data_IF_759348613861
#
_entry.id   IF_759348613861
#
_cell.length_a   1.000
_cell.length_b   1.000
_cell.length_c   1.000
_cell.angle_alpha   90.00
_cell.angle_beta   90.00
_cell.angle_gamma   90.00
#
_symmetry.space_group_name_H-M   'P 1'
#
loop_
_entity.id
_entity.type
_entity.pdbx_description
1 polymer ?
#
# COMPACT_ATOMS: atom_id res chain seq x y z
N UNK A 1 33.18 69.05 -3.35
CA UNK A 1 32.83 67.85 -2.75
C UNK A 1 32.51 66.67 -3.67
N UNK A 2 33.56 66.20 -3.68
CA UNK A 2 33.83 64.66 -4.69
C UNK A 2 34.39 63.07 -3.84
N UNK A 3 34.67 63.54 -2.94
CA UNK A 3 35.05 62.21 -1.68
C UNK A 3 34.23 61.06 -1.48
N UNK A 4 33.13 61.49 -1.04
CA UNK A 4 31.89 60.80 -0.42
C UNK A 4 31.74 59.41 -1.22
N UNK A 5 31.43 59.36 -2.71
CA UNK A 5 30.90 58.69 -4.01
C UNK A 5 31.52 57.27 -3.87
N UNK A 6 33.04 57.78 -3.89
CA UNK A 6 34.11 56.82 -4.00
C UNK A 6 34.09 55.69 -2.96
N UNK A 7 33.89 55.81 -1.56
CA UNK A 7 33.64 55.08 -0.31
C UNK A 7 32.53 54.40 -0.73
N UNK A 8 31.41 54.86 -0.75
CA UNK A 8 30.22 54.20 -1.32
C UNK A 8 30.42 52.97 -2.13
N UNK A 9 31.25 53.78 -3.01
CA UNK A 9 30.91 51.97 -4.45
C UNK A 9 32.27 51.33 -4.26
N UNK A 10 33.05 51.49 -3.63
CA UNK A 10 33.81 50.52 -2.84
C UNK A 10 32.71 49.81 -2.28
N UNK A 11 32.57 50.01 -1.17
CA UNK A 11 31.52 49.44 -0.41
C UNK A 11 30.35 48.37 -0.67
N UNK A 12 29.66 49.10 -1.94
CA UNK A 12 29.01 48.10 -3.26
C UNK A 12 30.04 46.97 -3.65
N UNK A 13 30.79 47.24 -4.06
CA UNK A 13 31.89 46.34 -4.92
C UNK A 13 32.23 45.19 -3.59
N UNK A 14 32.42 45.22 -2.34
CA UNK A 14 32.51 44.18 -1.17
C UNK A 14 31.53 43.31 -1.14
N UNK A 15 30.18 44.17 -0.81
CA UNK A 15 29.05 43.87 -0.89
C UNK A 15 29.11 43.26 -1.80
N UNK A 16 29.15 43.01 -3.04
CA UNK A 16 28.27 42.07 -4.32
C UNK A 16 29.98 41.03 -4.17
N UNK A 17 30.76 40.88 -3.73
CA UNK A 17 32.12 40.11 -3.50
C UNK A 17 31.87 39.20 -2.80
N UNK A 18 31.35 39.10 -1.26
CA UNK A 18 30.82 39.04 -0.04
C UNK A 18 29.87 37.67 -0.64
N UNK A 19 28.97 38.19 -1.02
CA UNK A 19 27.64 37.51 -1.56
C UNK A 19 27.96 36.26 -2.41
N UNK A 20 28.97 36.95 -3.51
CA UNK A 20 29.60 35.71 -4.18
C UNK A 20 30.51 34.84 -3.55
N UNK A 21 31.42 35.21 -2.96
CA UNK A 21 32.07 34.03 -2.30
C UNK A 21 31.21 33.02 -1.14
N UNK A 22 29.95 33.65 -0.59
CA UNK A 22 29.00 32.88 0.24
C UNK A 22 28.38 32.08 -0.89
N UNK A 23 27.67 32.36 -2.00
CA UNK A 23 27.27 31.56 -2.83
C UNK A 23 28.05 30.16 -3.37
N UNK A 24 29.73 30.81 -3.53
CA UNK A 24 30.48 29.92 -3.94
C UNK A 24 30.74 28.95 -3.22
N UNK A 25 30.74 29.46 -1.91
CA UNK A 25 30.83 28.36 -0.45
C UNK A 25 29.62 27.60 -0.55
N UNK A 26 28.66 28.18 -0.58
CA UNK A 26 27.65 27.13 -0.23
C UNK A 26 27.40 25.96 -1.72
N UNK A 27 27.69 26.54 -2.87
CA UNK A 27 27.83 25.62 -3.77
C UNK A 27 28.83 24.15 -3.64
N UNK A 28 30.06 24.93 -3.06
CA UNK A 28 30.66 23.70 -2.67
C UNK A 28 30.32 22.66 -1.83
N UNK A 29 29.80 23.21 -0.56
CA UNK A 29 29.52 22.26 0.62
C UNK A 29 27.89 21.46 -0.17
N UNK A 30 27.49 22.18 -1.16
CA UNK A 30 26.52 21.08 -1.77
C UNK A 30 26.99 19.94 -2.72
N UNK A 31 28.14 20.46 -3.32
CA UNK A 31 28.85 19.54 -3.91
C UNK A 31 29.60 18.70 -2.83
N UNK A 32 30.43 18.63 -1.95
CA UNK A 32 30.49 17.90 -1.26
C UNK A 32 29.61 16.89 -0.34
N UNK A 33 28.17 17.05 -0.12
CA UNK A 33 27.45 17.02 0.56
C UNK A 33 26.93 15.72 -0.66
N UNK A 34 26.75 16.19 -2.03
CA UNK A 34 26.36 15.61 -2.58
C UNK A 34 27.40 13.90 -3.02
N UNK A 35 28.34 14.50 -2.76
CA UNK A 35 29.89 13.14 -3.09
C UNK A 35 29.67 12.34 -1.78
N UNK A 36 29.62 12.71 -0.56
CA UNK A 36 29.06 11.77 0.97
C UNK A 36 28.25 11.11 0.70
N UNK A 37 26.96 11.48 -0.01
CA UNK A 37 25.76 10.87 -0.08
C UNK A 37 25.41 9.44 -1.52
N UNK A 38 26.76 9.66 -2.34
CA UNK A 38 26.59 8.73 -3.40
C UNK A 38 26.48 7.06 -2.56
N UNK A 39 25.69 6.35 -2.67
CA UNK A 39 24.98 5.06 -2.32
C UNK A 39 26.57 4.15 -2.54
N UNK A 40 26.92 3.41 -1.53
CA UNK A 40 27.89 1.93 -1.72
C UNK A 40 27.44 1.41 -2.84
N UNK A 41 27.86 0.89 -3.90
CA UNK A 41 27.45 0.26 -4.92
C UNK A 41 27.68 -1.42 -4.30
N UNK A 42 26.85 -2.04 -4.21
CA UNK A 42 27.28 -3.47 -3.67
C UNK A 42 27.24 -4.10 -4.61
N UNK A 43 28.49 -5.02 -4.73
CA UNK A 43 28.51 -6.21 -5.51
C UNK A 43 27.46 -7.02 -5.64
N UNK A 44 26.98 -7.38 -7.46
CA UNK A 44 26.53 -7.86 -7.65
C UNK A 44 26.17 -9.43 -7.41
N UNK A 45 26.07 -10.28 -6.50
CA UNK A 45 26.28 -11.61 -5.90
C UNK A 45 25.49 -12.42 -7.08
N UNK A 46 25.50 -13.16 -7.97
CA UNK A 46 24.30 -14.31 -8.89
C UNK A 46 25.18 -15.41 -8.31
N UNK A 47 23.26 -16.42 -8.68
CA UNK A 47 23.83 -17.65 -7.80
C UNK A 47 24.45 -18.72 -8.83
N UNK A 48 25.19 -19.67 -8.17
CA UNK A 48 25.96 -20.61 -8.84
C UNK A 48 25.08 -21.26 -9.66
N UNK A 49 25.38 -21.45 -11.35
CA UNK A 49 25.15 -21.95 -12.28
C UNK A 49 24.46 -21.14 -13.43
N UNK A 50 24.39 -19.66 -13.02
CA UNK A 50 24.07 -18.52 -14.24
C UNK A 50 25.10 -18.06 -14.31
N UNK A 51 25.33 -17.87 -16.17
CA UNK A 51 26.09 -17.01 -16.94
C UNK A 51 26.57 -15.85 -16.37
N UNK A 52 27.27 -15.33 -16.08
CA UNK A 52 27.89 -13.99 -15.36
C UNK A 52 27.13 -12.79 -16.68
N UNK A 53 27.71 -13.20 -18.04
CA UNK A 53 27.37 -12.03 -19.03
C UNK A 53 25.75 -12.41 -19.58
N UNK A 54 25.06 -13.16 -18.90
CA UNK A 54 23.36 -13.17 -19.47
C UNK A 54 22.81 -12.16 -18.43
N UNK A 55 23.58 -11.71 -17.25
CA UNK A 55 23.10 -10.32 -16.31
C UNK A 55 23.23 -9.12 -16.51
N UNK A 56 22.15 -8.01 -16.42
CA UNK A 56 22.88 -6.70 -16.79
C UNK A 56 23.58 -6.31 -15.56
N UNK A 57 25.22 -5.63 -15.94
CA UNK A 57 25.51 -5.08 -14.93
C UNK A 57 25.32 -3.77 -14.45
N UNK A 58 25.02 -3.85 -12.64
CA UNK A 58 24.64 -3.00 -12.03
C UNK A 58 25.52 -1.12 -12.17
N UNK A 59 26.99 -1.65 -12.33
CA UNK A 59 27.71 -0.21 -12.31
C UNK A 59 27.18 -0.05 -13.77
N UNK A 60 27.19 -0.81 -14.72
CA UNK A 60 26.71 0.08 -16.12
C UNK A 60 25.28 0.27 -15.91
N UNK A 61 24.39 0.04 -15.53
CA UNK A 61 23.13 0.60 -15.21
C UNK A 61 23.00 2.02 -14.45
N UNK A 62 24.25 1.91 -13.50
CA UNK A 62 24.51 3.16 -12.76
C UNK A 62 25.62 3.89 -13.41
N UNK A 63 26.24 3.57 -14.55
CA UNK A 63 27.08 4.96 -15.39
C UNK A 63 28.50 4.34 -14.76
N UNK A 64 28.55 4.09 -13.66
CA UNK A 64 30.07 4.29 -12.89
C UNK A 64 30.52 2.48 -13.10
N UNK A 65 30.34 2.09 -14.69
CA UNK A 65 30.95 0.67 -14.67
C UNK A 65 32.67 0.67 -15.44
N UNK A 66 33.56 0.44 -14.31
CA UNK A 66 35.18 0.90 -14.72
C UNK A 66 35.85 -0.36 -15.89
N UNK A 67 34.86 -1.06 -15.91
CA UNK A 67 35.46 -2.48 -16.38
C UNK A 67 35.33 -2.57 -18.12
N UNK A 68 34.72 -1.64 -18.76
CA UNK A 68 33.90 -1.44 -20.33
C UNK A 68 33.49 -2.67 -20.87
N UNK A 69 34.17 -2.70 -21.56
CA UNK A 69 34.01 -4.10 -22.70
C UNK A 69 34.64 -5.77 -22.00
N UNK A 70 35.18 -5.17 -20.70
CA UNK A 70 35.57 -6.45 -20.17
C UNK A 70 34.77 -6.73 -18.70
N UNK A 71 33.91 -6.11 -18.27
CA UNK A 71 33.05 -6.25 -17.29
C UNK A 71 32.55 -8.13 -17.71
N UNK A 72 32.93 -8.63 -16.25
CA UNK A 72 32.07 -10.03 -16.07
C UNK A 72 30.31 -10.30 -16.26
N UNK A 73 29.42 -9.00 -16.07
CA UNK A 73 28.55 -8.77 -16.54
C UNK A 73 28.02 -7.71 -18.18
N UNK A 74 27.25 -8.37 -18.44
CA UNK A 74 26.56 -7.76 -19.77
C UNK A 74 26.99 -5.96 -19.35
N UNK A 75 27.08 -5.37 -20.86
CA UNK A 75 26.33 -3.64 -21.18
C UNK A 75 24.86 -3.42 -22.02
N UNK A 76 24.73 -4.46 -22.31
CA UNK A 76 23.57 -4.36 -23.32
C UNK A 76 22.18 -4.66 -22.34
N UNK A 77 21.65 -3.07 -22.59
CA UNK A 77 19.99 -2.94 -21.51
C UNK A 77 19.07 -3.45 -22.39
N UNK A 78 19.24 -4.04 -23.60
CA UNK A 78 18.38 -5.05 -24.10
C UNK A 78 18.24 -6.50 -23.27
N UNK A 79 19.02 -6.74 -22.19
CA UNK A 79 19.02 -7.68 -21.37
C UNK A 79 17.78 -7.66 -20.75
N UNK A 80 17.80 -7.20 -20.09
CA UNK A 80 15.94 -6.71 -18.54
C UNK A 80 15.13 -6.86 -19.54
N UNK A 81 15.05 -6.68 -21.02
CA UNK A 81 14.17 -6.60 -21.87
C UNK A 81 13.38 -8.25 -22.47
N UNK A 82 14.23 -9.05 -22.27
CA UNK A 82 13.77 -10.61 -22.62
C UNK A 82 12.55 -10.84 -21.60
N UNK A 83 11.76 -10.28 -21.58
CA UNK A 83 10.51 -11.14 -21.35
C UNK A 83 10.36 -12.59 -22.24
N UNK A 84 9.44 -13.42 -20.58
CA UNK A 84 9.75 -15.04 -21.20
C UNK A 84 8.99 -15.12 -22.16
N UNK A 85 10.21 -15.77 -23.16
CA UNK A 85 9.50 -16.34 -24.22
C UNK A 85 8.06 -17.23 -24.25
N UNK A 86 7.12 -16.35 -24.74
CA UNK A 86 5.33 -16.67 -24.75
C UNK A 86 5.98 -18.48 -25.29
N UNK A 87 5.64 -19.68 -24.73
CA UNK A 87 5.56 -20.53 -25.21
C UNK A 87 4.73 -20.74 -26.24
N UNK A 88 5.22 -21.90 -27.39
CA UNK A 88 4.33 -21.35 -28.57
C UNK A 88 2.92 -22.43 -28.36
N UNK A 89 2.81 -22.95 -27.95
CA UNK A 89 2.19 -24.49 -27.60
C UNK A 89 0.72 -24.16 -26.44
N UNK A 90 1.04 -23.09 -25.69
CA UNK A 90 -0.05 -22.67 -24.46
C UNK A 90 -0.62 -21.51 -25.03
N UNK A 91 -2.05 -21.68 -25.48
CA UNK A 91 -2.74 -20.09 -25.96
C UNK A 91 -3.27 -19.60 -24.53
N UNK A 92 -2.63 -18.66 -23.86
CA UNK A 92 -3.00 -17.04 -22.74
C UNK A 92 -4.11 -17.15 -22.73
N UNK A 93 -4.80 -17.36 -23.81
CA UNK A 93 -6.42 -17.06 -23.91
C UNK A 93 -7.01 -17.59 -23.00
N UNK A 94 -6.98 -18.86 -22.82
CA UNK A 94 -7.57 -19.66 -21.89
C UNK A 94 -7.43 -19.36 -20.37
N UNK A 95 -6.45 -18.96 -20.00
CA UNK A 95 -6.10 -18.14 -18.54
C UNK A 95 -6.60 -17.09 -18.79
N UNK A 96 -6.32 -16.23 -19.34
CA UNK A 96 -7.12 -15.07 -19.62
C UNK A 96 -8.73 -15.25 -19.46
N UNK A 97 -9.88 -15.98 -19.95
CA UNK A 97 -10.99 -16.38 -19.54
C UNK A 97 -11.15 -16.70 -18.30
N UNK A 98 -10.57 -17.30 -17.94
CA UNK A 98 -10.50 -17.71 -16.54
C UNK A 98 -10.09 -16.86 -15.08
N UNK A 99 -9.29 -15.98 -15.87
CA UNK A 99 -9.43 -14.66 -14.70
C UNK A 99 -10.33 -13.43 -15.05
N UNK A 100 -11.52 -14.12 -14.06
CA UNK A 100 -12.92 -13.62 -14.27
C UNK A 100 -13.19 -12.09 -13.09
N UNK A 101 -13.10 -11.47 -12.64
CA UNK A 101 -13.37 -10.30 -11.69
C UNK A 101 -13.84 -10.94 -10.02
N UNK A 102 -14.61 -12.15 -10.06
CA UNK A 102 -15.20 -12.87 -9.19
C UNK A 102 -13.77 -12.93 -8.24
N UNK A 103 -13.18 -13.62 -8.73
CA UNK A 103 -11.27 -14.49 -8.34
C UNK A 103 -10.97 -13.13 -8.03
N UNK A 104 -10.86 -12.00 -8.23
CA UNK A 104 -9.56 -11.13 -7.86
C UNK A 104 -9.76 -10.31 -6.74
N UNK A 105 -8.62 -10.54 -5.97
CA UNK A 105 -7.94 -10.15 -4.43
C UNK A 105 -8.11 -8.43 -4.45
N UNK A 106 -8.03 -8.05 -3.71
CA UNK A 106 -8.39 -6.15 -3.78
C UNK A 106 -6.99 -6.00 -3.97
N UNK A 107 -5.79 -6.34 -3.60
CA UNK A 107 -4.24 -6.00 -4.37
C UNK A 107 -3.70 -5.73 -6.05
N UNK A 108 -4.81 -7.01 -6.02
CA UNK A 108 -4.54 -7.52 -7.78
C UNK A 108 -5.70 -6.59 -8.53
N UNK A 109 -6.76 -5.86 -8.16
CA UNK A 109 -7.69 -5.49 -8.60
C UNK A 109 -6.88 -3.50 -8.40
N UNK A 110 -6.16 -3.32 -7.18
CA UNK A 110 -5.54 -2.50 -7.19
C UNK A 110 -4.29 -2.18 -8.52
N UNK A 111 -3.52 -3.19 -8.74
CA UNK A 111 -2.29 -3.60 -9.24
C UNK A 111 -2.84 -3.06 -11.07
N UNK A 112 -3.80 -3.72 -11.40
CA UNK A 112 -4.76 -3.13 -12.73
C UNK A 112 -5.43 -2.22 -12.79
N UNK A 113 -5.86 -1.53 -11.63
CA UNK A 113 -6.05 -0.40 -11.82
C UNK A 113 -4.71 0.83 -12.38
N UNK A 114 -4.06 0.40 -10.85
CA UNK A 114 -2.61 1.32 -11.44
C UNK A 114 -1.82 1.14 -12.46
N UNK A 115 -2.08 -0.18 -13.22
CA UNK A 115 -1.51 -0.16 -14.92
C UNK A 115 -2.23 0.19 -15.71
N UNK A 116 -3.96 -0.02 -15.46
CA UNK A 116 -4.40 0.60 -16.69
C UNK A 116 -5.02 2.37 -16.26
N UNK A 117 -4.45 2.61 -15.56
CA UNK A 117 -5.05 4.53 -14.90
C UNK A 117 -3.05 4.78 -15.77
N UNK A 118 -2.31 4.76 -16.52
CA UNK A 118 -1.54 5.63 -16.90
C UNK A 118 -1.42 6.97 -16.69
N UNK A 119 -0.96 7.23 -15.53
CA UNK A 119 -1.13 8.33 -15.08
C UNK A 119 -1.69 9.82 -15.43
N UNK A 120 -3.17 9.42 -14.75
CA UNK A 120 -4.50 10.43 -15.41
C UNK A 120 -4.53 11.87 -15.50
N UNK A 121 -4.25 12.16 -16.54
CA UNK A 121 -4.20 13.65 -16.45
C UNK A 121 -5.50 14.44 -16.44
N UNK A 122 -5.98 14.00 -15.25
CA UNK A 122 -7.66 14.97 -15.10
C UNK A 122 -7.50 15.89 -14.44
N UNK A 123 -7.75 16.96 -14.91
CA UNK A 123 -7.36 18.53 -14.73
C UNK A 123 -8.51 18.86 -13.76
N UNK A 124 -9.19 17.90 -12.80
CA UNK A 124 -10.12 18.69 -12.14
C UNK A 124 -10.77 17.36 -10.81
N UNK A 125 -10.46 17.59 -9.89
CA UNK A 125 -11.09 16.47 -8.31
C UNK A 125 -12.14 16.37 -8.18
N UNK A 126 -13.41 16.67 -9.10
CA UNK A 126 -14.64 16.79 -9.07
C UNK A 126 -14.76 15.06 -10.02
N UNK A 127 -15.56 14.61 -9.45
CA UNK A 127 -15.51 12.49 -9.39
C UNK A 127 -17.02 13.10 -11.15
N UNK A 128 -16.60 11.80 -12.01
CA UNK A 128 -17.32 11.92 -13.07
C UNK A 128 -18.81 11.31 -13.07
N UNK A 129 -19.65 12.05 -13.71
CA UNK A 129 -21.45 11.70 -13.34
C UNK A 129 -21.27 10.19 -14.21
N UNK A 130 -20.99 10.20 -14.73
CA UNK A 130 -20.75 8.74 -15.63
C UNK A 130 -20.33 7.45 -14.64
N UNK A 131 -19.47 7.70 -14.10
CA UNK A 131 -18.51 6.43 -12.89
C UNK A 131 -19.67 6.93 -12.28
N UNK A 132 -20.17 7.22 -11.45
CA UNK A 132 -21.17 7.08 -10.28
C UNK A 132 -22.62 6.07 -10.63
N UNK A 133 -23.13 6.43 -11.58
CA UNK A 133 -23.94 5.77 -12.53
C UNK A 133 -23.40 4.43 -13.04
N UNK A 134 -22.37 4.07 -13.36
CA UNK A 134 -21.66 3.12 -14.09
C UNK A 134 -21.49 2.12 -12.53
N UNK A 135 -21.33 2.62 -11.50
CA UNK A 135 -21.03 1.96 -9.99
C UNK A 135 -22.36 1.55 -9.37
N UNK A 136 -23.20 2.75 -9.35
CA UNK A 136 -25.02 2.52 -8.74
C UNK A 136 -25.62 1.36 -9.45
N UNK A 137 -25.08 1.20 -10.99
CA UNK A 137 -25.81 0.44 -11.62
C UNK A 137 -24.78 -0.82 -11.76
N UNK A 138 -23.74 -1.28 -11.20
CA UNK A 138 -22.49 -2.26 -10.84
C UNK A 138 -22.28 -2.67 -12.44
N UNK A 139 -22.22 -2.38 -13.22
CA UNK A 139 -21.58 -2.42 -15.01
C UNK A 139 -20.24 -1.42 -14.45
N UNK A 140 -19.53 -1.01 -14.01
CA UNK A 140 -18.17 -0.81 -13.59
C UNK A 140 -17.63 -1.72 -13.81
N UNK A 141 -16.80 -1.62 -14.84
CA UNK A 141 -15.44 -3.00 -14.85
C UNK A 141 -14.63 -2.73 -15.88
N UNK A 142 -13.63 -3.59 -16.03
CA UNK A 142 -12.94 -4.13 -17.11
C UNK A 142 -12.53 -3.59 -18.67
N UNK A 143 -13.88 -3.51 -18.80
CA UNK A 143 -14.28 -2.99 -19.92
C UNK A 143 -15.22 -1.22 -20.09
N UNK A 144 -15.42 -1.20 -19.05
CA UNK A 144 -16.19 0.00 -18.86
C UNK A 144 -15.41 1.34 -19.13
N UNK A 145 -15.65 2.10 -20.27
CA UNK A 145 -15.27 3.20 -20.94
C UNK A 145 -16.51 3.86 -20.36
N UNK A 146 -16.14 5.36 -19.90
CA UNK A 146 -16.37 6.86 -19.60
C UNK A 146 -17.29 7.41 -20.89
N UNK A 147 -18.19 7.28 -21.17
CA UNK A 147 -19.13 8.19 -22.34
C UNK A 147 -18.46 9.75 -22.81
N UNK A 148 -17.85 10.32 -21.42
CA UNK A 148 -17.75 11.85 -21.59
C UNK A 148 -16.19 11.56 -21.61
N UNK A 149 -15.23 10.59 -22.20
CA UNK A 149 -14.17 10.84 -23.02
C UNK A 149 -12.91 9.49 -22.91
N UNK A 150 -13.68 8.22 -22.39
CA UNK A 150 -12.88 7.07 -22.09
C UNK A 150 -11.74 7.34 -21.05
N UNK A 151 -10.40 7.46 -21.37
CA UNK A 151 -9.52 7.69 -20.84
C UNK A 151 -8.69 9.35 -20.48
N UNK A 152 -9.58 10.27 -21.21
CA UNK A 152 -9.61 11.22 -21.45
C UNK A 152 -10.57 11.64 -21.16
N UNK A 153 -11.24 12.04 -19.83
CA UNK A 153 -12.26 12.24 -19.36
C UNK A 153 -11.61 13.13 -18.08
N UNK A 154 -12.11 14.61 -18.39
CA UNK A 154 -11.68 16.09 -17.70
C UNK A 154 -11.68 15.19 -16.08
N UNK A 155 -12.99 14.26 -16.13
CA UNK A 155 -13.63 14.27 -14.38
C UNK A 155 -12.73 12.75 -13.79
N UNK A 156 -12.90 13.22 -12.24
CA UNK A 156 -11.93 12.20 -11.95
C UNK A 156 -12.70 10.56 -11.91
N UNK A 157 -12.29 9.27 -12.37
CA UNK A 157 -12.67 8.37 -12.05
C UNK A 157 -12.26 7.43 -11.10
N UNK A 158 -12.25 8.04 -9.67
CA UNK A 158 -12.39 6.92 -8.51
C UNK A 158 -13.20 7.93 -7.50
N UNK A 159 -13.29 6.80 -6.67
CA UNK A 159 -14.48 7.31 -5.79
C UNK A 159 -13.32 7.75 -4.55
N UNK A 160 -13.63 8.84 -3.90
CA UNK A 160 -12.70 9.62 -2.66
C UNK A 160 -12.66 8.54 -1.60
N UNK A 161 -11.36 8.61 -0.98
CA UNK A 161 -10.89 7.81 0.05
C UNK A 161 -12.70 7.83 0.94
N UNK A 162 -12.84 6.76 2.06
CA UNK A 162 -14.10 7.12 2.57
C UNK A 162 -15.52 7.08 2.29
N UNK A 163 -15.75 7.60 0.28
CA UNK A 163 -17.25 7.29 0.45
C UNK A 163 -17.91 5.71 0.32
N UNK A 164 -18.65 5.62 1.54
CA UNK A 164 -19.25 4.57 1.21
C UNK A 164 -20.93 4.36 0.41
N UNK A 165 -20.89 3.41 -0.56
CA UNK A 165 -22.24 3.72 -1.60
C UNK A 165 -23.27 3.53 -0.79
N UNK A 166 -24.70 4.16 -0.97
CA UNK A 166 -26.03 4.19 -0.24
C UNK A 166 -26.46 2.59 -0.51
N UNK A 167 -25.89 1.73 -1.52
CA UNK A 167 -26.59 0.50 -1.47
C UNK A 167 -25.52 -0.39 -0.75
N UNK A 168 -24.50 -0.24 -0.21
CA UNK A 168 -23.78 -0.94 0.62
C UNK A 168 -24.14 -0.56 2.23
N UNK A 169 -24.49 0.75 2.18
CA UNK A 169 -24.67 1.30 3.66
C UNK A 169 -26.23 0.36 4.34
N UNK A 170 -27.28 0.63 3.26
CA UNK A 170 -27.91 -0.63 3.44
C UNK A 170 -27.76 -1.67 4.12
N UNK A 171 -26.84 -2.16 3.68
CA UNK A 171 -26.66 -4.16 3.91
C UNK A 171 -25.99 -4.00 5.16
N UNK A 172 -25.25 -2.86 5.41
CA UNK A 172 -24.62 -3.38 6.93
C UNK A 172 -25.45 -3.05 7.87
N UNK A 173 -26.28 -1.58 7.67
CA UNK A 173 -27.54 -1.68 8.68
C UNK A 173 -28.36 -2.86 8.76
N UNK A 174 -28.71 -3.90 7.84
CA UNK A 174 -29.34 -4.79 8.05
C UNK A 174 -28.95 -6.46 8.42
N UNK A 175 -27.86 -6.04 8.68
CA UNK A 175 -26.99 -6.96 9.67
C UNK A 175 -27.63 -6.84 11.11
N UNK A 176 -28.71 -7.61 11.43
CA UNK A 176 -29.39 -7.11 12.52
C UNK A 176 -28.49 -7.65 13.51
N UNK A 177 -28.17 -7.10 14.53
CA UNK A 177 -27.46 -7.37 15.79
C UNK A 177 -28.37 -7.83 16.45
N UNK A 178 -28.78 -9.48 16.69
CA UNK A 178 -29.54 -10.10 17.63
C UNK A 178 -29.89 -9.78 18.96
N UNK A 179 -31.34 -8.95 19.47
CA UNK A 179 -31.27 -7.71 20.47
C UNK A 179 -30.65 -9.01 21.86
N UNK A 180 -30.47 -8.78 22.77
CA UNK A 180 -29.95 -9.71 24.15
C UNK A 180 -31.35 -10.57 24.74
N UNK A 181 -32.92 -9.19 24.65
CA UNK A 181 -33.77 -9.79 24.93
C UNK A 181 -34.24 -10.99 23.88
N UNK A 182 -33.94 -11.02 23.19
CA UNK A 182 -34.60 -12.32 21.59
C UNK A 182 -33.33 -13.22 22.21
N UNK A 183 -32.07 -13.40 22.21
CA UNK A 183 -30.90 -14.26 22.79
C UNK A 183 -31.68 -14.93 24.09
N UNK A 184 -32.39 -13.97 25.35
CA UNK A 184 -32.79 -14.82 26.65
C UNK A 184 -33.94 -15.45 26.47
N UNK A 185 -34.85 -14.97 25.46
CA UNK A 185 -35.86 -15.74 25.51
C UNK A 185 -35.85 -17.14 24.45
N UNK A 186 -34.95 -17.06 23.57
CA UNK A 186 -34.10 -18.13 23.19
C UNK A 186 -33.44 -19.03 23.85
N UNK A 187 -33.04 -18.62 24.93
CA UNK A 187 -32.52 -19.43 26.06
C UNK A 187 -33.40 -20.03 27.14
N UNK A 188 -34.44 -19.04 27.34
CA UNK A 188 -35.79 -19.62 28.46
C UNK A 188 -36.37 -20.87 27.40
N UNK A 189 -36.80 -20.69 26.60
CA UNK A 189 -37.29 -22.16 25.66
C UNK A 189 -36.69 -22.70 25.50
N UNK A 190 -35.06 -23.10 25.51
CA UNK A 190 -34.10 -24.09 25.85
C UNK A 190 -34.44 -24.69 27.17
N UNK A 191 -34.68 -24.18 28.07
CA UNK A 191 -34.58 -24.59 29.29
C UNK A 191 -35.75 -25.67 29.83
N UNK A 192 -35.99 -26.85 29.81
CA UNK A 192 -36.74 -28.06 30.10
C UNK A 192 -37.37 -27.72 31.66
N UNK A 193 -38.20 -28.73 31.92
CA UNK A 193 -39.31 -28.72 33.11
C UNK A 193 -38.52 -29.13 34.14
N UNK A 194 -37.00 -29.35 34.52
CA UNK A 194 -37.00 -29.72 36.29
C UNK A 194 -35.80 -28.73 35.85
N UNK A 195 -36.56 -27.12 36.73
CA UNK A 195 -35.53 -26.05 36.75
C UNK A 195 -35.89 -26.36 39.04
N UNK A 196 -34.62 -25.85 39.22
CA UNK A 196 -34.19 -26.38 40.67
C UNK A 196 -34.38 -24.60 41.35
N UNK A 197 -35.96 -24.44 42.50
CA UNK A 197 -35.80 -23.02 42.57
C UNK A 197 -34.90 -22.94 43.47
N UNK A 198 -34.52 -21.43 43.08
CA UNK A 198 -33.28 -20.46 44.26
C UNK A 198 -33.59 -20.14 45.47
N UNK A 199 -33.58 -21.38 46.08
CA UNK A 199 -33.55 -21.23 47.87
C UNK A 199 -32.29 -20.82 48.52
N UNK A 200 -32.51 -20.59 49.78
CA UNK A 200 -30.77 -20.29 50.25
C UNK A 200 -29.67 -21.34 50.36
N UNK A 201 -30.58 -22.45 50.63
CA UNK A 201 -29.24 -23.93 50.40
C UNK A 201 -28.60 -24.13 48.73
N UNK A 202 -29.50 -23.85 47.76
CA UNK A 202 -28.92 -24.18 46.54
C UNK A 202 -28.16 -22.77 46.12
N UNK A 203 -28.64 -21.89 46.80
CA UNK A 203 -27.76 -20.23 46.10
C UNK A 203 -26.11 -21.04 47.36
N UNK A 204 -26.41 -21.61 48.28
CA UNK A 204 -25.46 -21.32 49.31
C UNK A 204 -24.27 -22.08 48.54
N UNK A 205 -24.67 -23.34 48.18
CA UNK A 205 -24.18 -24.65 47.09
C UNK A 205 -23.34 -23.87 45.85
N UNK A 206 -24.32 -22.95 45.02
CA UNK A 206 -23.89 -22.50 43.58
C UNK A 206 -22.92 -21.44 44.36
N UNK A 207 -22.92 -20.94 45.04
CA UNK A 207 -22.48 -20.10 45.29
C UNK A 207 -20.37 -20.37 45.93
N UNK A 208 -20.78 -21.42 46.60
CA UNK A 208 -19.25 -22.50 46.97
C UNK A 208 -18.78 -22.89 45.17
N UNK A 209 -19.63 -23.65 44.41
CA UNK A 209 -19.05 -24.21 43.26
C UNK A 209 -18.67 -23.03 42.41
N UNK A 210 -18.97 -21.76 42.36
CA UNK A 210 -18.76 -20.67 41.60
C UNK A 210 -17.39 -20.11 42.16
N UNK A 211 -16.91 -19.75 43.55
CA UNK A 211 -16.30 -19.63 43.57
C UNK A 211 -14.74 -20.65 43.39
N UNK A 212 -14.92 -22.05 43.30
CA UNK A 212 -13.73 -22.87 42.93
C UNK A 212 -13.85 -23.09 41.65
N UNK A 213 -15.01 -22.53 40.66
CA UNK A 213 -14.25 -22.74 39.38
C UNK A 213 -13.83 -21.32 39.10
N UNK A 214 -13.61 -19.98 39.50
CA UNK A 214 -13.46 -18.76 39.37
C UNK A 214 -12.35 -18.79 39.95
N UNK A 215 -11.25 -19.32 40.89
CA UNK A 215 -10.39 -19.54 41.65
C UNK A 215 -9.19 -20.95 40.95
N UNK A 216 -10.12 -21.78 40.17
CA UNK A 216 -9.54 -23.26 38.95
C UNK A 216 -9.28 -22.08 38.08
N UNK A 217 -10.10 -21.60 36.93
CA UNK A 217 -10.30 -20.46 36.06
C UNK A 217 -8.72 -19.33 36.01
N UNK A 218 -8.51 -18.88 37.19
CA UNK A 218 -7.46 -17.96 37.72
C UNK A 218 -6.22 -18.49 38.18
N UNK A 219 -6.05 -19.87 38.84
CA UNK A 219 -5.03 -21.02 38.76
C UNK A 219 -4.54 -21.14 36.99
N UNK A 220 -5.48 -21.43 36.22
CA UNK A 220 -5.21 -21.82 34.68
C UNK A 220 -4.72 -20.45 34.18
N UNK A 221 -5.77 -19.65 34.22
CA UNK A 221 -4.66 -18.50 33.87
C UNK A 221 -3.44 -17.80 34.21
N UNK A 222 -3.10 -18.03 35.37
CA UNK A 222 -1.68 -17.68 35.91
C UNK A 222 -0.93 -18.82 35.65
N UNK A 223 -1.04 -20.09 35.61
CA UNK A 223 -0.46 -21.44 34.87
C UNK A 223 0.61 -21.28 33.85
N UNK A 224 -0.65 -20.66 32.64
CA UNK A 224 -0.87 -20.29 31.56
C UNK A 224 -0.07 -19.45 31.01
N UNK A 225 -0.10 -18.22 32.12
CA UNK A 225 0.97 -17.06 31.62
C UNK A 225 2.45 -17.29 32.28
N UNK A 226 2.45 -18.40 33.47
CA UNK A 226 3.87 -18.74 33.59
C UNK A 226 4.60 -19.80 32.81
N UNK A 227 3.83 -20.42 31.89
CA UNK A 227 4.16 -21.60 31.28
C UNK A 227 4.51 -20.54 29.67
N UNK A 228 4.86 -19.27 29.59
CA UNK A 228 4.59 -18.81 28.29
C UNK A 228 5.93 -17.38 28.10
N UNK A 229 6.16 -17.62 29.69
CA UNK A 229 7.79 -17.34 29.56
C UNK A 229 8.71 -18.15 29.84
#
# INVERSE_FOLDING_TARGET
>A
MAAGNRKAQLEKEKAKQDIEAKKLAEQKKKEELAELFKPIQVAQKIPFGTDPKTVLCQYFKAGSCDKGTKCKFSHDLNIERKTAKKDLYTDTRDDLQADTMDKWDQSKLEEVVLSKQGNPRTTTDIVCKHFLEAIENQKYGWFWECPNGGMECKYRHALPPGFVLKSQKKKDDDKEEISIEDFLETERHKLGTNLTPVNLETFSAWKKTRQVKQEADEAAKRKALESRW
#
